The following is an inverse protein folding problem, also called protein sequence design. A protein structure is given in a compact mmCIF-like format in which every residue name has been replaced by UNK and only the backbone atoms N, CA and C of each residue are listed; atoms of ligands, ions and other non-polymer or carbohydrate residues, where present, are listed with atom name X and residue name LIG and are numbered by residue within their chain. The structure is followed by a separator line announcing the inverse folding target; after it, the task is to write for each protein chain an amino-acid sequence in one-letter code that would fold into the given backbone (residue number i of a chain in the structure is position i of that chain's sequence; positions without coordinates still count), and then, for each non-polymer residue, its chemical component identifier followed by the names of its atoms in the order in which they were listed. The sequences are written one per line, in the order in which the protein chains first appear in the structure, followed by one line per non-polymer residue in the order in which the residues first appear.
data_IF_808167468893
#
_entry.id   IF_808167468893
#
_cell.length_a   1.000
_cell.length_b   1.000
_cell.length_c   1.000
_cell.angle_alpha   90.00
_cell.angle_beta   90.00
_cell.angle_gamma   90.00
#
_symmetry.space_group_name_H-M   'P 1'
#
loop_
_entity.id
_entity.type
_entity.pdbx_description
1 polymer ?
#
# COMPACT_ATOMS: atom_id res chain seq x y z
N UNK A 1 17.91 -14.06 21.32
CA UNK A 1 16.24 -14.14 21.38
C UNK A 1 15.91 -13.28 20.57
N UNK A 2 14.65 -14.11 19.12
CA UNK A 2 14.08 -13.21 18.48
C UNK A 2 13.10 -12.15 18.79
N UNK A 3 13.54 -11.06 18.88
CA UNK A 3 12.52 -9.91 19.36
C UNK A 3 10.97 -10.17 18.03
N UNK A 4 9.85 -10.77 18.74
CA UNK A 4 8.37 -10.50 17.88
C UNK A 4 8.13 -9.05 18.08
N UNK A 5 8.52 -8.39 16.71
CA UNK A 5 8.48 -7.69 16.06
C UNK A 5 6.80 -7.61 16.00
N UNK A 6 6.33 -6.53 16.48
CA UNK A 6 4.59 -6.22 16.38
C UNK A 6 4.25 -5.67 15.20
N UNK A 7 3.34 -6.38 14.34
CA UNK A 7 2.58 -6.46 12.80
C UNK A 7 2.16 -4.70 13.02
N UNK A 8 2.15 -4.11 11.88
CA UNK A 8 2.20 -2.77 11.85
C UNK A 8 0.70 -3.12 10.80
N UNK A 9 -0.40 -3.01 11.10
CA UNK A 9 -1.82 -3.12 10.45
C UNK A 9 -2.48 -1.81 9.68
N UNK A 10 -2.51 -1.44 8.72
CA UNK A 10 -3.19 -0.59 7.90
C UNK A 10 -4.34 -0.71 7.12
N UNK A 11 -4.76 0.14 7.22
CA UNK A 11 -6.06 0.40 6.42
C UNK A 11 -6.69 1.15 5.72
N UNK A 12 -6.71 1.26 4.67
CA UNK A 12 -6.98 2.38 3.49
C UNK A 12 -8.59 2.44 3.29
N UNK A 13 -9.30 3.17 3.19
CA UNK A 13 -10.34 3.84 3.28
C UNK A 13 -10.55 3.88 1.35
N UNK A 14 -10.92 2.87 0.75
CA UNK A 14 -11.49 2.81 -0.30
C UNK A 14 -12.73 3.93 -0.57
N UNK A 15 -13.73 3.71 -0.34
CA UNK A 15 -14.16 4.71 -0.41
C UNK A 15 -14.23 6.39 -0.63
N UNK A 16 -12.91 6.57 0.46
CA UNK A 16 -12.21 7.57 -0.14
C UNK A 16 -11.02 7.89 -0.79
N UNK A 17 -10.83 7.03 -1.79
CA UNK A 17 -9.90 7.18 -3.13
C UNK A 17 -10.18 6.73 -4.25
N UNK A 18 -10.30 8.18 -4.73
CA UNK A 18 -10.91 7.92 -6.03
C UNK A 18 -10.33 8.22 -7.59
N UNK A 19 -8.98 8.32 -6.95
CA UNK A 19 -8.00 8.76 -8.22
C UNK A 19 -6.39 8.03 -7.32
N UNK A 20 -5.20 7.73 -7.98
CA UNK A 20 -3.40 7.52 -8.06
C UNK A 20 -3.24 8.69 -6.63
N UNK A 21 -3.61 10.09 -6.79
CA UNK A 21 -3.34 10.98 -5.76
C UNK A 21 -4.19 10.57 -4.60
N UNK A 22 -5.04 10.14 -4.19
CA UNK A 22 -5.61 9.88 -3.19
C UNK A 22 -4.86 8.86 -2.44
N UNK A 23 -4.72 7.70 -3.32
CA UNK A 23 -4.15 6.59 -2.76
C UNK A 23 -2.76 6.57 -2.03
N UNK A 24 -1.84 7.35 -3.14
CA UNK A 24 -0.56 7.66 -2.45
C UNK A 24 -0.48 9.04 -1.21
N UNK A 25 -1.58 9.37 -1.23
CA UNK A 25 -1.68 10.07 -0.03
C UNK A 25 -1.75 9.28 1.31
N UNK A 26 -2.82 8.65 1.16
CA UNK A 26 -3.41 7.90 2.29
C UNK A 26 -2.49 6.96 2.94
N UNK A 27 -1.95 6.30 1.88
CA UNK A 27 -0.79 4.84 2.11
C UNK A 27 0.70 5.33 2.43
N UNK A 28 0.63 6.29 2.16
CA UNK A 28 2.02 7.57 2.99
C UNK A 28 1.44 7.77 4.16
N UNK A 29 0.63 9.11 4.45
CA UNK A 29 0.51 8.95 5.79
C UNK A 29 0.61 7.92 6.42
N UNK A 30 -0.15 6.67 6.52
CA UNK A 30 -0.84 5.51 7.04
C UNK A 30 0.46 4.53 7.19
N UNK A 31 1.30 4.69 6.65
CA UNK A 31 2.81 3.94 6.35
C UNK A 31 4.04 4.37 6.98
N UNK A 32 3.92 6.15 7.05
CA UNK A 32 4.61 7.03 7.00
C UNK A 32 6.08 7.11 6.21
N UNK A 33 5.88 7.48 4.85
CA UNK A 33 6.35 7.41 3.96
C UNK A 33 7.49 8.53 4.07
N UNK A 34 8.80 8.68 3.33
CA UNK A 34 9.75 9.52 3.73
C UNK A 34 9.07 10.91 3.05
N UNK A 35 9.70 11.70 2.94
CA UNK A 35 9.37 13.16 2.29
C UNK A 35 9.44 13.53 0.86
N UNK A 36 10.58 12.47 0.60
CA UNK A 36 11.25 12.43 -0.81
C UNK A 36 10.08 11.59 -1.84
N UNK A 37 9.03 11.28 -1.28
CA UNK A 37 8.58 10.12 -1.98
C UNK A 37 7.61 10.70 -3.31
N UNK A 38 7.80 10.41 -3.99
CA UNK A 38 7.82 11.28 -5.29
C UNK A 38 6.46 10.35 -6.21
N UNK A 39 5.54 9.79 -5.71
CA UNK A 39 3.72 9.76 -6.37
C UNK A 39 2.92 9.20 -7.79
N UNK A 40 4.49 7.96 -7.53
CA UNK A 40 4.25 7.36 -9.10
C UNK A 40 4.59 5.79 -8.77
N UNK A 41 4.22 4.62 -9.10
CA UNK A 41 4.37 3.11 -9.23
C UNK A 41 5.98 2.82 -8.37
N UNK A 42 6.84 3.53 -9.86
CA UNK A 42 8.23 3.16 -9.53
C UNK A 42 8.79 3.26 -7.64
N UNK A 43 8.36 4.90 -7.73
CA UNK A 43 8.62 5.52 -6.44
C UNK A 43 8.09 4.86 -5.25
N UNK A 44 6.55 4.04 -5.21
CA UNK A 44 5.84 3.55 -4.39
C UNK A 44 6.50 1.43 -4.39
N UNK A 45 7.12 1.19 -5.62
CA UNK A 45 7.71 0.31 -5.12
C UNK A 45 8.77 0.01 -4.50
N UNK A 46 10.09 0.95 -4.61
CA UNK A 46 11.25 1.85 -3.77
C UNK A 46 11.11 1.50 -2.44
N UNK A 47 9.97 2.65 -1.97
CA UNK A 47 9.66 3.07 -0.65
C UNK A 47 9.22 1.58 -0.10
N UNK A 48 7.93 0.78 -0.72
CA UNK A 48 7.65 -0.34 -0.31
C UNK A 48 8.47 -1.49 0.17
N UNK A 49 9.75 -1.51 -0.53
CA UNK A 49 10.33 -2.27 -0.59
C UNK A 49 11.96 -2.11 0.41
N UNK A 50 12.12 -1.03 0.58
CA UNK A 50 13.16 -0.15 0.96
C UNK A 50 12.98 0.31 2.14
N UNK A 51 12.26 1.36 2.34
CA UNK A 51 12.19 2.02 3.25
C UNK A 51 11.28 1.71 4.41
N UNK A 52 10.04 1.20 4.15
CA UNK A 52 8.86 0.86 4.89
C UNK A 52 9.68 -0.96 5.85
N UNK A 53 9.19 -0.56 7.04
CA UNK A 53 9.66 -1.70 8.01
C UNK A 53 8.47 -2.69 8.14
N UNK A 54 8.51 -3.92 8.08
CA UNK A 54 7.63 -4.51 8.70
C UNK A 54 7.78 -5.61 9.60
N UNK A 55 6.75 -6.17 9.94
CA UNK A 55 5.90 -6.81 9.66
C UNK A 55 4.89 -5.52 9.02
N UNK A 56 4.23 -5.52 8.19
CA UNK A 56 3.04 -5.00 7.64
C UNK A 56 1.70 -6.18 6.93
N UNK A 57 0.25 -5.51 7.53
CA UNK A 57 -0.40 -6.02 6.76
C UNK A 57 -1.54 -4.89 6.17
N UNK A 58 -1.39 -4.72 4.80
CA UNK A 58 -2.47 -3.52 4.70
C UNK A 58 -3.95 -4.28 4.24
N UNK A 59 -4.89 -3.70 4.43
CA UNK A 59 -6.35 -4.01 3.76
C UNK A 59 -6.64 -3.27 3.21
N UNK A 60 -7.14 -2.72 2.17
CA UNK A 60 -7.36 -2.08 1.14
C UNK A 60 -9.17 -2.00 1.59
N UNK A 61 -9.61 -1.50 2.33
CA UNK A 61 -11.23 -1.95 2.55
C UNK A 61 -12.12 -0.89 1.55
N UNK A 62 -13.35 -1.80 1.06
CA UNK A 62 -14.23 -0.95 0.16
C UNK A 62 -13.51 -0.96 -1.58
N UNK A 63 -12.57 -1.78 -1.66
CA UNK A 63 -11.73 -1.86 -2.89
C UNK A 63 -12.29 -1.59 -3.95
N UNK A 64 -13.13 -2.21 -4.26
CA UNK A 64 -13.97 -1.96 -5.69
C UNK A 64 -15.00 -0.89 -5.42
N UNK A 65 -14.70 0.17 -4.62
CA UNK A 65 -15.34 1.08 -4.96
C UNK A 65 -14.30 2.29 -5.70
N UNK A 66 -13.59 2.16 -4.78
CA UNK A 66 -11.68 2.35 -5.18
C UNK A 66 -11.58 1.90 -6.91
N UNK A 67 -11.92 0.78 -7.06
CA UNK A 67 -11.56 0.24 -8.63
C UNK A 67 -12.51 0.87 -9.86
N UNK A 68 -13.60 1.60 -9.28
CA UNK A 68 -14.91 2.13 -10.15
C UNK A 68 -14.58 3.34 -10.45
N UNK A 69 -13.43 3.98 -9.70
CA UNK A 69 -13.53 5.53 -9.45
C UNK A 69 -11.93 5.36 -10.60
N UNK A 70 -10.83 4.82 -10.05
CA UNK A 70 -9.60 4.89 -10.64
C UNK A 70 -10.14 4.01 -12.26
N UNK A 71 -10.74 3.08 -12.49
CA UNK A 71 -10.27 1.93 -13.31
C UNK A 71 -8.72 0.97 -13.51
N UNK A 72 -8.22 1.54 -14.61
CA UNK A 72 -7.01 1.18 -14.90
C UNK A 72 -5.75 1.26 -14.31
N UNK A 73 -5.80 2.70 -13.09
CA UNK A 73 -5.10 2.85 -12.21
C UNK A 73 -5.28 1.88 -10.77
N UNK A 74 -6.31 1.67 -10.59
CA UNK A 74 -6.40 0.83 -9.50
C UNK A 74 -5.74 -0.51 -9.65
N UNK A 75 -6.33 -1.23 -11.13
CA UNK A 75 -5.00 -2.31 -11.70
C UNK A 75 -4.21 -2.75 -11.59
N UNK A 76 -3.07 -1.20 -11.90
CA UNK A 76 -1.80 -1.25 -11.42
C UNK A 76 -1.48 -1.48 -10.08
N UNK A 77 -2.04 -0.42 -9.36
CA UNK A 77 -1.23 -0.32 -8.30
C UNK A 77 -1.59 -1.36 -7.11
N UNK A 78 -3.02 -2.24 -7.65
CA UNK A 78 -3.22 -3.68 -6.57
C UNK A 78 -2.20 -4.63 -7.42
N UNK A 79 -1.73 -4.84 -8.73
CA UNK A 79 -0.83 -5.70 -9.57
C UNK A 79 0.72 -4.96 -8.14
N UNK A 80 0.72 -4.15 -8.49
CA UNK A 80 2.48 -3.69 -7.69
C UNK A 80 1.84 -4.58 -5.83
N UNK A 81 1.05 -3.58 -5.47
CA UNK A 81 1.08 -4.26 -4.39
C UNK A 81 0.96 -5.69 -4.06
N UNK A 82 0.62 -6.58 -4.89
CA UNK A 82 0.88 -8.24 -5.26
C UNK A 82 2.38 -8.74 -5.59
N UNK A 83 3.24 -7.84 -5.74
CA UNK A 83 4.07 -8.41 -6.31
C UNK A 83 5.35 -7.31 -5.09
N UNK A 84 4.72 -6.91 -4.26
CA UNK A 84 4.88 -6.37 -3.02
C UNK A 84 5.62 -7.49 -2.09
N UNK A 85 4.54 -8.33 -2.03
CA UNK A 85 3.59 -9.09 -0.81
C UNK A 85 4.65 -10.55 -1.56
N UNK A 86 5.05 -10.60 -3.02
CA UNK A 86 5.43 -11.88 -3.06
C UNK A 86 6.96 -11.58 -3.38
N UNK A 87 7.56 -10.41 -2.63
CA UNK A 87 8.91 -9.75 -2.96
C UNK A 87 9.52 -9.64 -1.00
N UNK A 88 8.36 -9.32 -0.34
CA UNK A 88 8.58 -9.75 1.24
C UNK A 88 7.53 -10.86 1.78
N UNK A 89 8.13 -11.33 2.53
CA UNK A 89 7.73 -12.47 3.79
C UNK A 89 6.92 -11.88 4.57
N UNK A 90 7.32 -10.12 4.65
CA UNK A 90 7.05 -10.13 6.03
C UNK A 90 5.86 -8.72 5.15
N UNK A 91 5.29 -8.67 4.21
CA UNK A 91 4.13 -7.59 3.46
C UNK A 91 2.84 -8.82 3.82
N UNK A 92 2.03 -8.28 3.46
CA UNK A 92 0.37 -8.68 3.06
C UNK A 92 -0.50 -7.80 2.66
N UNK A 93 -1.08 -7.70 1.64
CA UNK A 93 -2.37 -7.14 1.41
C UNK A 93 -3.87 -8.09 0.77
N UNK A 94 -4.69 -7.48 1.46
CA UNK A 94 -6.02 -7.83 1.49
C UNK A 94 -6.55 -6.77 0.43
N UNK A 95 -7.54 -6.73 -0.09
CA UNK A 95 -8.47 -6.50 -1.36
C UNK A 95 -9.82 -6.74 -0.29
N UNK A 96 -10.92 -5.73 0.49
CA UNK A 96 -11.81 -6.38 0.63
C UNK A 96 -13.20 -5.81 0.17
#
# INVERSE_FOLDING_TARGET
MPVKRSTKKVKLAGKSIRSPEEFYRQIARKLRFPDYFGRNLDALWDVLTTDVKGPVELAWEDAEASRKFMGKDFEKIAVLLKDVEKERDDFKVTFQ
#
